data_IF_213340072769
#
_entry.id   IF_213340072769
#
_cell.length_a   1.000
_cell.length_b   1.000
_cell.length_c   1.000
_cell.angle_alpha   90.00
_cell.angle_beta   90.00
_cell.angle_gamma   90.00
#
_symmetry.space_group_name_H-M   'P 1'
#
loop_
_entity.id
_entity.type
_entity.pdbx_description
1 polymer ?
#
# COMPACT_ATOMS: atom_id res chain seq x y z
N UNK A 1 -0.48 13.52 12.52
CA UNK A 1 -1.42 13.22 12.06
C UNK A 1 -2.98 13.60 12.44
N UNK A 2 -2.81 14.48 13.97
CA UNK A 2 -4.36 14.45 14.51
C UNK A 2 -4.89 15.43 13.53
N UNK A 3 -4.10 16.53 12.53
CA UNK A 3 -4.79 17.54 11.65
C UNK A 3 -5.63 17.16 10.64
N UNK A 4 -6.27 16.98 10.13
CA UNK A 4 -7.01 16.23 8.98
C UNK A 4 -6.15 16.06 7.67
N UNK A 5 -5.77 17.67 7.63
CA UNK A 5 -4.64 18.25 6.61
C UNK A 5 -3.91 17.02 6.19
N UNK A 6 -2.61 16.61 6.96
CA UNK A 6 -1.69 16.23 7.39
C UNK A 6 -2.11 14.48 6.39
N UNK A 7 -2.99 14.07 6.93
CA UNK A 7 -3.82 12.35 6.69
C UNK A 7 -4.16 12.55 5.07
N UNK A 8 -4.85 13.92 4.54
CA UNK A 8 -4.66 13.96 3.60
C UNK A 8 -3.24 14.07 1.96
N UNK A 9 -2.75 14.94 2.95
CA UNK A 9 -1.27 14.95 2.03
C UNK A 9 -0.32 13.78 1.74
N UNK A 10 -0.22 12.75 2.85
CA UNK A 10 0.13 11.51 3.00
C UNK A 10 0.00 10.79 2.21
N UNK A 11 -1.68 10.74 1.65
CA UNK A 11 -2.99 10.18 0.85
C UNK A 11 -2.48 10.22 -0.28
N UNK A 12 -2.38 11.82 -0.86
CA UNK A 12 -1.78 12.22 -2.13
C UNK A 12 -0.82 11.99 -2.65
N UNK A 13 0.29 11.93 -1.28
CA UNK A 13 1.69 11.76 -1.89
C UNK A 13 1.54 10.18 -2.45
N UNK A 14 1.03 8.89 -1.21
CA UNK A 14 0.75 7.79 -1.66
C UNK A 14 -0.20 7.43 -2.86
N UNK A 15 -0.59 7.83 -3.04
CA UNK A 15 -1.73 7.85 -4.50
C UNK A 15 -1.04 7.89 -5.65
N UNK A 16 0.04 9.51 -5.46
CA UNK A 16 0.63 9.60 -6.79
C UNK A 16 1.75 8.40 -6.92
N UNK A 17 2.69 8.37 -5.86
CA UNK A 17 3.37 7.01 -6.02
C UNK A 17 3.48 6.17 -6.43
N UNK A 18 1.88 5.61 -5.98
CA UNK A 18 1.44 4.23 -6.64
C UNK A 18 0.56 4.18 -8.40
N UNK A 19 0.70 5.45 -8.48
CA UNK A 19 0.41 5.71 -10.24
C UNK A 19 1.17 5.21 -11.17
N UNK A 20 2.56 5.49 -10.70
CA UNK A 20 3.65 4.97 -11.25
C UNK A 20 4.28 3.38 -11.61
N UNK A 21 3.48 2.80 -10.65
CA UNK A 21 3.37 1.03 -10.75
C UNK A 21 1.80 0.88 -11.66
N UNK A 22 2.43 -0.44 -12.96
CA UNK A 22 2.15 -0.77 -13.84
C UNK A 22 1.35 -1.56 -13.56
N UNK A 23 0.79 -1.80 -12.40
CA UNK A 23 0.46 -3.45 -11.89
C UNK A 23 -1.32 -2.40 -11.01
N UNK A 24 -2.40 -3.17 -10.91
CA UNK A 24 -3.49 -2.66 -10.43
C UNK A 24 -3.26 -2.53 -9.06
N UNK A 25 -3.99 -1.24 -8.73
CA UNK A 25 -3.88 -1.31 -7.11
C UNK A 25 -5.07 -0.62 -6.87
N UNK A 26 -5.59 -0.40 -5.62
CA UNK A 26 -7.13 0.20 -5.30
C UNK A 26 -6.77 0.45 -3.65
N UNK A 27 -6.88 1.86 -3.76
CA UNK A 27 -6.26 2.01 -2.01
C UNK A 27 -7.58 3.04 -1.39
N UNK A 28 -7.62 2.68 -0.06
CA UNK A 28 -8.90 2.96 0.65
C UNK A 28 -8.39 4.30 1.56
N UNK A 29 -8.96 5.56 2.01
CA UNK A 29 -8.64 6.11 3.13
C UNK A 29 -8.15 6.04 4.38
N UNK A 30 -7.54 6.76 5.34
CA UNK A 30 -7.13 6.09 5.97
C UNK A 30 -8.57 6.08 7.13
N UNK A 31 -8.06 5.20 7.73
CA UNK A 31 -9.32 4.95 8.66
C UNK A 31 -9.56 5.17 9.84
N UNK A 32 -10.34 5.13 10.73
CA UNK A 32 -10.14 6.24 12.39
C UNK A 32 -9.47 5.34 13.52
N UNK A 33 -9.08 4.32 13.12
CA UNK A 33 -7.92 3.79 13.57
C UNK A 33 -6.23 3.71 13.08
N UNK A 34 -6.62 4.84 11.89
CA UNK A 34 -5.09 5.24 11.50
C UNK A 34 -4.57 4.16 10.44
N UNK A 35 -5.17 3.42 10.06
CA UNK A 35 -4.66 2.60 8.84
C UNK A 35 -5.32 2.71 7.64
N UNK A 36 -4.23 1.69 6.34
CA UNK A 36 -4.79 1.90 4.77
C UNK A 36 -5.02 0.89 4.52
N UNK A 37 -5.84 0.70 4.68
CA UNK A 37 -6.73 -0.76 3.46
C UNK A 37 -6.12 0.13 2.05
N UNK A 38 -5.47 -1.27 1.27
CA UNK A 38 -4.48 -1.44 -0.22
C UNK A 38 -4.93 -2.83 -0.64
N UNK A 39 -5.23 -2.92 -1.76
CA UNK A 39 -5.09 -4.13 -2.45
C UNK A 39 -4.03 -3.82 -3.92
N UNK A 40 -3.18 -4.73 -4.04
CA UNK A 40 -2.42 -4.97 -5.50
C UNK A 40 -2.37 -6.28 -6.08
N UNK A 41 -2.85 -6.10 -7.61
CA UNK A 41 -3.02 -7.21 -7.97
C UNK A 41 -1.34 -8.23 -7.97
N UNK A 42 -1.66 -9.52 -7.71
CA UNK A 42 -0.45 -10.59 -7.56
C UNK A 42 -0.42 -10.86 -8.81
N UNK A 43 1.15 -10.54 -9.46
CA UNK A 43 1.27 -10.75 -10.23
C UNK A 43 2.64 -12.21 -10.56
N UNK A 44 2.97 -12.43 -9.82
CA UNK A 44 4.24 -13.60 -9.10
C UNK A 44 4.24 -13.79 -8.50
N UNK A 45 5.17 -14.59 -7.54
CA UNK A 45 5.60 -14.87 -6.30
C UNK A 45 6.38 -13.65 -5.47
N UNK A 46 6.20 -13.58 -4.43
CA UNK A 46 6.59 -12.39 -3.63
C UNK A 46 8.18 -12.36 -3.55
N UNK A 47 8.88 -11.40 -2.95
CA UNK A 47 10.11 -11.43 -2.73
C UNK A 47 10.76 -13.03 -1.26
N UNK A 48 9.91 -12.81 -0.47
CA UNK A 48 9.85 -13.52 0.41
C UNK A 48 9.37 -15.08 0.11
N UNK A 49 8.42 -15.55 -0.72
CA UNK A 49 8.45 -16.80 -0.91
C UNK A 49 9.58 -17.67 -2.29
N UNK A 50 10.46 -15.70 -3.04
CA UNK A 50 11.19 -16.39 -4.19
C UNK A 50 12.27 -16.67 -3.23
N UNK A 51 12.67 -16.06 -1.99
CA UNK A 51 13.99 -15.81 -1.43
C UNK A 51 14.28 -16.16 -0.02
N UNK A 52 13.47 -16.84 0.67
CA UNK A 52 13.14 -17.39 1.79
C UNK A 52 12.75 -18.44 1.93
N UNK A 53 13.73 -20.01 2.09
CA UNK A 53 13.61 -21.54 2.13
C UNK A 53 12.39 -21.36 3.18
N UNK A 54 11.60 -21.53 3.28
CA UNK A 54 11.11 -22.38 4.38
C UNK A 54 11.87 -23.39 5.38
N UNK A 55 12.14 -22.70 6.25
CA UNK A 55 12.81 -23.51 7.61
C UNK A 55 11.52 -24.65 8.50
N UNK A 56 11.92 -25.73 7.41
CA UNK A 56 10.90 -26.70 8.27
C UNK A 56 11.64 -26.88 9.66
#
# INVERSE_FOLDING_TARGET
>A
MEKPQHRNEVMKTFRAELARDKTRTQVFGISELGLVEMTRKRIGEGLTQTFTKAQE
#
